data_IF_947485410780
#
_entry.id   IF_947485410780
#
_cell.length_a   1.000
_cell.length_b   1.000
_cell.length_c   1.000
_cell.angle_alpha   90.00
_cell.angle_beta   90.00
_cell.angle_gamma   90.00
#
_symmetry.space_group_name_H-M   'P 1'
#
loop_
_entity.id
_entity.type
_entity.pdbx_description
1 polymer ?
#
# COMPACT_ATOMS: atom_id res chain seq x y z
N UNK A 1 6.91 -74.56 47.52
CA UNK A 1 6.41 -73.84 46.80
C UNK A 1 6.74 -72.27 47.01
N UNK A 2 7.19 -71.71 45.93
CA UNK A 2 7.76 -70.36 46.11
C UNK A 2 7.34 -69.63 44.94
N UNK A 3 5.96 -68.76 45.11
CA UNK A 3 5.75 -68.11 44.42
C UNK A 3 6.59 -66.72 44.48
N UNK A 4 6.81 -65.99 42.95
CA UNK A 4 7.56 -64.79 43.00
C UNK A 4 6.87 -64.09 42.01
N UNK A 5 6.75 -62.59 42.85
CA UNK A 5 5.71 -61.85 41.93
C UNK A 5 6.21 -61.15 41.21
N UNK A 6 5.58 -61.38 39.60
CA UNK A 6 6.02 -60.42 38.78
C UNK A 6 5.95 -58.85 38.68
N UNK A 7 7.40 -57.75 38.79
CA UNK A 7 7.13 -56.74 38.43
C UNK A 7 6.81 -55.98 37.20
N UNK A 8 5.73 -55.83 36.90
CA UNK A 8 5.38 -55.07 35.61
C UNK A 8 5.91 -53.35 35.41
N UNK A 9 7.41 -53.38 34.38
CA UNK A 9 7.78 -52.31 34.47
C UNK A 9 6.82 -51.65 33.62
N UNK A 10 6.24 -50.18 33.88
CA UNK A 10 5.40 -49.48 33.01
C UNK A 10 6.96 -48.19 32.52
N UNK A 11 6.56 -48.60 30.98
CA UNK A 11 8.19 -47.54 30.72
C UNK A 11 6.81 -46.20 30.10
N UNK A 12 7.06 -44.89 30.61
CA UNK A 12 6.24 -43.82 30.35
C UNK A 12 6.87 -43.18 28.99
N UNK A 13 6.93 -43.17 28.06
CA UNK A 13 7.09 -43.18 26.72
C UNK A 13 7.17 -41.06 26.76
N UNK A 14 8.01 -40.37 27.13
CA UNK A 14 7.49 -38.73 27.02
C UNK A 14 7.47 -38.33 25.49
N UNK A 15 6.34 -38.34 25.12
CA UNK A 15 6.38 -37.72 23.77
C UNK A 15 6.95 -36.13 23.84
N UNK A 16 8.11 -36.27 23.19
CA UNK A 16 8.54 -34.31 23.11
C UNK A 16 8.17 -34.28 21.72
N UNK A 17 6.58 -33.37 22.18
CA UNK A 17 5.72 -32.75 21.25
C UNK A 17 7.08 -31.56 20.19
N UNK A 18 6.95 -31.92 19.25
CA UNK A 18 8.09 -30.97 18.05
C UNK A 18 7.66 -29.26 18.23
N UNK A 19 8.30 -28.84 19.03
CA UNK A 19 8.35 -27.17 19.03
C UNK A 19 8.07 -26.59 17.52
N UNK A 20 7.07 -26.08 17.64
CA UNK A 20 6.49 -25.79 16.44
C UNK A 20 7.22 -24.16 16.45
N UNK A 21 8.21 -23.71 15.52
CA UNK A 21 9.19 -22.80 15.46
C UNK A 21 8.07 -21.70 15.13
N UNK A 22 7.86 -20.85 15.62
CA UNK A 22 6.82 -19.76 15.30
C UNK A 22 6.98 -19.07 13.94
N UNK A 23 6.32 -19.60 13.85
CA UNK A 23 6.07 -18.94 11.73
C UNK A 23 5.44 -17.44 11.97
N UNK A 24 5.91 -16.72 11.23
CA UNK A 24 5.89 -14.83 11.14
C UNK A 24 5.47 -14.86 9.92
N UNK A 25 3.95 -14.95 9.98
CA UNK A 25 3.20 -15.26 8.52
C UNK A 25 3.60 -13.77 7.77
N UNK A 26 3.33 -12.58 8.70
CA UNK A 26 3.32 -11.50 8.67
C UNK A 26 4.84 -10.86 7.88
N UNK A 27 5.54 -11.74 8.61
CA UNK A 27 6.77 -11.10 7.82
C UNK A 27 7.66 -11.74 6.66
N UNK A 28 6.87 -12.97 6.65
CA UNK A 28 7.22 -13.54 5.58
C UNK A 28 6.13 -13.20 4.08
N UNK A 29 5.32 -12.31 4.40
CA UNK A 29 4.21 -12.02 3.43
C UNK A 29 4.85 -10.57 2.92
N UNK A 30 5.28 -9.54 3.98
CA UNK A 30 6.53 -8.35 3.88
C UNK A 30 7.77 -8.64 3.13
N UNK A 31 8.78 -9.56 3.59
CA UNK A 31 9.56 -9.84 2.75
C UNK A 31 9.25 -10.20 1.41
N UNK A 32 8.73 -11.05 0.79
CA UNK A 32 7.64 -11.43 -0.34
C UNK A 32 7.35 -10.35 -1.11
N UNK A 33 6.76 -9.65 -0.66
CA UNK A 33 6.26 -8.24 -1.30
C UNK A 33 7.38 -7.24 -1.47
N UNK A 34 8.51 -6.97 -0.50
CA UNK A 34 9.15 -6.44 -0.91
C UNK A 34 10.20 -6.64 -1.85
N UNK A 35 10.52 -8.47 -2.12
CA UNK A 35 11.10 -8.70 -3.37
C UNK A 35 10.24 -8.51 -4.51
N UNK A 36 8.94 -8.76 -4.50
CA UNK A 36 8.36 -8.61 -5.81
C UNK A 36 8.62 -6.84 -6.35
N UNK A 37 7.97 -5.90 -5.29
CA UNK A 37 8.05 -4.69 -5.77
C UNK A 37 9.90 -4.22 -6.19
N UNK A 38 10.93 -4.82 -5.55
CA UNK A 38 11.97 -4.44 -5.85
C UNK A 38 12.74 -4.48 -6.84
N UNK A 39 11.90 -5.33 -8.00
CA UNK A 39 12.04 -5.73 -9.26
C UNK A 39 11.20 -4.72 -10.10
N UNK A 40 10.68 -4.14 -9.70
CA UNK A 40 9.32 -3.18 -10.30
C UNK A 40 10.27 -1.62 -10.44
N UNK A 41 10.11 -1.80 -12.12
CA UNK A 41 10.68 -0.20 -12.62
C UNK A 41 9.63 0.80 -13.23
N UNK A 42 8.84 0.10 -13.79
CA UNK A 42 7.58 0.48 -14.43
C UNK A 42 6.23 -0.12 -13.75
N UNK A 43 5.36 0.10 -13.66
CA UNK A 43 3.88 0.17 -13.34
C UNK A 43 2.64 0.62 -14.01
N UNK A 44 1.86 -0.03 -14.29
CA UNK A 44 0.16 0.33 -14.40
C UNK A 44 -0.49 -0.47 -13.87
N UNK A 45 -1.82 0.26 -13.54
CA UNK A 45 -2.74 -0.33 -12.88
C UNK A 45 -4.02 0.05 -12.44
N UNK A 46 -5.20 -0.55 -12.75
CA UNK A 46 -6.55 0.48 -12.02
C UNK A 46 -6.55 0.14 -10.62
N UNK A 47 -7.23 1.44 -10.52
CA UNK A 47 -7.27 1.26 -8.96
C UNK A 47 -9.28 1.83 -8.50
N UNK A 48 -9.54 1.69 -7.67
CA UNK A 48 -10.81 2.03 -6.96
C UNK A 48 -10.96 2.50 -5.30
N UNK A 49 -11.29 3.36 -5.16
CA UNK A 49 -10.92 4.25 -3.57
C UNK A 49 -11.92 4.57 -3.00
N UNK A 50 -12.16 4.10 -1.87
CA UNK A 50 -13.24 4.74 -0.82
C UNK A 50 -12.82 5.54 0.05
N UNK A 51 -13.09 6.90 0.40
CA UNK A 51 -12.72 7.38 1.48
C UNK A 51 -13.78 7.62 2.58
N UNK A 52 -13.52 7.69 3.70
CA UNK A 52 -13.96 7.64 4.64
C UNK A 52 -13.57 8.99 5.88
N UNK A 53 -14.37 9.92 5.72
CA UNK A 53 -14.33 10.63 7.13
C UNK A 53 -15.17 9.87 8.53
N UNK A 54 -15.04 9.32 9.69
CA UNK A 54 -15.08 8.56 10.40
C UNK A 54 -15.97 9.81 11.38
N UNK A 55 -15.91 10.76 11.35
CA UNK A 55 -16.69 12.04 12.25
C UNK A 55 -17.83 12.63 11.85
N UNK A 56 -17.85 12.72 10.32
CA UNK A 56 -18.97 13.29 9.58
C UNK A 56 -19.59 11.87 9.10
N UNK A 57 -19.42 10.76 8.80
CA UNK A 57 -19.62 9.47 8.29
C UNK A 57 -20.02 9.69 6.69
N UNK A 58 -19.54 10.76 6.12
CA UNK A 58 -19.48 10.90 4.71
C UNK A 58 -18.25 9.85 3.97
N UNK A 59 -18.68 9.67 3.32
CA UNK A 59 -17.85 8.43 1.87
C UNK A 59 -17.80 8.91 0.36
N UNK A 60 -16.31 9.33 0.25
CA UNK A 60 -16.23 9.42 -1.25
C UNK A 60 -15.86 8.10 -2.10
N UNK A 61 -16.11 7.94 -2.83
CA UNK A 61 -15.89 7.09 -4.31
C UNK A 61 -15.44 7.67 -5.16
N UNK A 62 -13.87 7.37 -5.67
CA UNK A 62 -13.05 7.41 -6.58
C UNK A 62 -12.63 5.85 -7.28
N UNK A 63 -12.68 6.24 -8.75
CA UNK A 63 -11.60 5.06 -9.39
C UNK A 63 -10.85 5.67 -10.57
N UNK A 64 -9.72 4.75 -11.04
CA UNK A 64 -8.94 5.33 -11.95
C UNK A 64 -7.94 4.75 -12.35
N UNK A 65 -6.68 5.26 -12.69
CA UNK A 65 -5.64 4.48 -13.55
C UNK A 65 -4.52 4.98 -12.85
N UNK A 66 -3.69 4.24 -12.94
CA UNK A 66 -2.16 4.47 -12.04
C UNK A 66 -1.02 3.89 -12.93
N UNK A 67 -0.04 4.92 -13.29
CA UNK A 67 1.28 4.60 -14.13
C UNK A 67 2.15 4.99 -13.18
N UNK A 68 3.36 4.77 -13.00
CA UNK A 68 4.87 5.03 -12.69
C UNK A 68 5.59 4.72 -13.62
N UNK A 69 6.88 5.49 -13.46
CA UNK A 69 8.16 4.96 -14.01
C UNK A 69 8.88 5.77 -12.98
N UNK A 70 9.70 4.51 -11.92
CA UNK A 70 10.54 4.94 -11.03
C UNK A 70 12.19 5.30 -11.19
N UNK A 71 12.37 6.72 -10.33
CA UNK A 71 11.93 6.69 -9.13
C UNK A 71 11.29 7.66 -8.90
N UNK A 72 10.66 8.63 -9.50
CA UNK A 72 10.44 9.98 -8.97
C UNK A 72 8.58 10.57 -10.04
N UNK A 73 8.55 9.56 -11.21
CA UNK A 73 7.55 9.80 -12.22
C UNK A 73 6.23 9.03 -11.78
N UNK A 74 4.79 9.54 -11.76
CA UNK A 74 3.91 8.98 -11.74
C UNK A 74 2.71 9.48 -11.77
N UNK A 75 1.59 8.84 -12.21
CA UNK A 75 0.44 9.89 -12.94
C UNK A 75 -0.55 8.97 -12.27
N UNK A 76 -1.68 9.87 -11.55
CA UNK A 76 -2.71 9.08 -11.55
C UNK A 76 -3.95 9.74 -12.41
N UNK A 77 -4.86 9.41 -12.70
CA UNK A 77 -5.73 9.95 -13.90
C UNK A 77 -6.96 9.20 -13.32
N UNK A 78 -8.75 9.95 -12.65
CA UNK A 78 -9.46 9.41 -11.94
C UNK A 78 -10.17 9.19 -13.75
N UNK A 79 -11.61 8.42 -13.55
CA UNK A 79 -12.25 7.93 -14.36
C UNK A 79 -13.56 8.57 -13.80
N UNK A 80 -13.65 8.84 -12.52
CA UNK A 80 -14.59 9.04 -11.45
C UNK A 80 -14.21 9.59 -9.99
N UNK A 81 -14.06 10.58 -9.70
CA UNK A 81 -14.56 12.21 -10.86
C UNK A 81 -13.91 12.21 -12.14
N UNK A 82 -14.18 12.57 -12.91
CA UNK A 82 -13.71 12.29 -14.11
C UNK A 82 -12.75 14.10 -14.68
N UNK A 83 -12.01 13.72 -14.76
CA UNK A 83 -11.20 14.59 -15.17
C UNK A 83 -9.55 15.19 -14.40
N UNK A 84 -10.02 14.74 -13.20
CA UNK A 84 -8.86 14.79 -11.68
C UNK A 84 -7.36 13.95 -11.99
N UNK A 85 -6.76 14.64 -12.15
CA UNK A 85 -5.44 14.30 -12.52
C UNK A 85 -4.36 14.84 -11.24
N UNK A 86 -3.49 13.94 -10.71
CA UNK A 86 -2.18 14.25 -9.76
C UNK A 86 -0.85 13.22 -10.78
N UNK A 87 -0.19 14.26 -10.92
CA UNK A 87 1.10 13.42 -11.82
C UNK A 87 2.89 14.49 -11.18
N UNK A 88 3.38 13.61 -11.32
CA UNK A 88 4.45 14.04 -11.02
C UNK A 88 5.38 13.46 -12.36
N UNK A 89 6.30 14.69 -12.64
CA UNK A 89 7.09 15.29 -13.78
C UNK A 89 8.39 14.70 -13.60
N UNK A 90 9.04 14.05 -12.21
CA UNK A 90 10.19 14.40 -11.65
C UNK A 90 10.49 15.46 -10.95
N UNK A 91 10.44 16.54 -11.07
CA UNK A 91 10.36 17.95 -10.93
C UNK A 91 9.79 18.50 -9.70
N UNK A 92 8.41 18.84 -10.21
CA UNK A 92 6.74 18.81 -9.48
C UNK A 92 5.64 17.74 -9.68
N UNK A 93 5.19 17.77 -8.21
CA UNK A 93 4.10 17.36 -8.55
C UNK A 93 3.06 18.65 -8.58
N UNK A 94 1.86 17.86 -9.81
CA UNK A 94 1.04 18.97 -10.25
C UNK A 94 -0.51 18.12 -9.63
N UNK A 95 -1.45 19.01 -9.17
CA UNK A 95 -2.62 18.28 -8.75
C UNK A 95 -3.55 18.92 -9.15
N UNK A 96 -4.35 19.16 -10.16
CA UNK A 96 -5.62 19.59 -10.96
C UNK A 96 -6.55 18.43 -10.76
N UNK A 97 -7.07 18.77 -9.33
CA UNK A 97 -8.55 18.42 -9.56
C UNK A 97 -10.33 19.28 -9.76
N UNK A 98 -10.23 19.68 -10.90
CA UNK A 98 -11.17 20.42 -11.48
C UNK A 98 -13.09 19.62 -10.95
N UNK A 99 -13.14 18.76 -10.26
CA UNK A 99 -13.97 18.03 -9.55
C UNK A 99 -14.58 18.65 -8.12
N UNK A 100 -13.17 19.03 -7.68
CA UNK A 100 -13.19 20.19 -6.22
C UNK A 100 -12.67 21.60 -5.75
N UNK A 101 -12.03 21.40 -6.88
CA UNK A 101 -11.59 23.13 -7.48
C UNK A 101 -11.54 23.65 -8.31
N UNK A 102 -12.41 23.93 -9.02
CA UNK A 102 -12.40 23.90 -10.55
C UNK A 102 -11.66 25.51 -10.46
N UNK A 103 -10.85 25.91 -11.77
CA UNK A 103 -9.98 26.79 -12.41
C UNK A 103 -8.58 26.82 -11.64
N UNK A 104 -8.12 26.08 -11.15
CA UNK A 104 -6.71 26.23 -10.47
C UNK A 104 -5.99 24.69 -10.66
N UNK A 105 -4.96 24.59 -10.65
CA UNK A 105 -3.80 23.55 -10.26
C UNK A 105 -2.96 24.37 -9.53
N UNK A 106 -2.52 23.22 -8.51
CA UNK A 106 -1.64 23.07 -7.37
C UNK A 106 -0.08 22.56 -8.23
N UNK A 107 0.68 23.94 -7.42
CA UNK A 107 1.93 22.97 -8.28
C UNK A 107 3.46 22.65 -6.90
N UNK A 108 3.50 21.51 -6.55
CA UNK A 108 4.30 21.76 -5.52
C UNK A 108 6.20 21.14 -5.87
N UNK A 109 7.07 21.35 -5.48
CA UNK A 109 8.42 20.99 -5.27
C UNK A 109 8.12 19.32 -5.25
N UNK A 110 8.28 17.93 -6.34
CA UNK A 110 9.25 16.97 -5.84
C UNK A 110 10.07 16.80 -4.44
N UNK A 111 9.55 16.79 -2.95
CA UNK A 111 10.49 16.31 -2.12
C UNK A 111 10.99 14.81 -1.81
N UNK A 112 11.59 14.38 -0.93
CA UNK A 112 11.47 13.20 -0.67
C UNK A 112 10.55 12.51 0.77
N UNK A 113 9.44 13.49 1.02
CA UNK A 113 8.52 13.24 1.99
C UNK A 113 7.42 13.20 0.95
N UNK A 114 7.30 14.33 0.00
CA UNK A 114 5.84 14.09 -1.05
C UNK A 114 6.19 13.08 -2.40
N UNK A 115 7.33 12.25 -2.18
CA UNK A 115 8.04 11.33 -3.29
C UNK A 115 7.29 10.12 -2.17
N UNK A 116 7.82 10.08 -1.05
CA UNK A 116 7.50 8.81 -0.66
C UNK A 116 5.86 8.66 -0.32
N UNK A 117 5.18 9.70 -0.06
CA UNK A 117 3.80 9.84 0.20
C UNK A 117 3.17 9.44 -0.90
N UNK A 118 3.50 9.41 -2.57
CA UNK A 118 2.63 8.94 -3.28
C UNK A 118 3.17 8.09 -4.31
N UNK A 119 4.38 7.18 -3.78
CA UNK A 119 4.80 6.48 -4.16
C UNK A 119 3.61 4.85 -3.10
N UNK A 120 2.72 4.82 -4.29
CA UNK A 120 1.40 4.34 -3.23
C UNK A 120 2.04 2.52 -2.91
N UNK A 121 2.75 1.98 -3.92
CA UNK A 121 3.35 0.49 -3.17
C UNK A 121 4.56 0.92 -2.35
N UNK A 122 5.92 1.51 -2.29
CA UNK A 122 6.87 1.75 -1.93
C UNK A 122 6.60 2.43 -1.06
N UNK A 123 5.68 3.40 -0.20
CA UNK A 123 5.27 3.74 0.88
C UNK A 123 5.43 3.21 1.77
N UNK A 124 4.89 1.52 1.56
CA UNK A 124 5.01 0.51 1.96
C UNK A 124 5.99 -0.58 2.56
N UNK A 125 6.64 -0.70 1.09
CA UNK A 125 7.91 -1.67 1.16
C UNK A 125 9.17 -1.36 1.19
N UNK A 126 9.55 -0.10 0.96
CA UNK A 126 11.16 0.59 1.30
C UNK A 126 10.58 0.75 2.89
N UNK A 127 12.43 -0.71 3.28
CA UNK A 127 12.37 -1.01 4.30
C UNK A 127 11.53 -0.94 5.64
N UNK A 128 10.54 -2.03 5.24
CA UNK A 128 9.00 -1.65 6.27
C UNK A 128 9.59 -1.94 7.60
N UNK A 129 10.52 -3.52 7.62
CA UNK A 129 10.67 -3.61 9.14
C UNK A 129 11.06 -2.39 10.07
N UNK A 130 12.42 -1.71 9.26
CA UNK A 130 12.66 -0.51 9.97
C UNK A 130 11.96 0.42 10.29
N UNK A 131 10.38 0.84 9.65
CA UNK A 131 10.34 2.18 9.50
C UNK A 131 8.66 1.54 10.15
N UNK A 132 8.25 0.21 10.35
CA UNK A 132 7.03 -0.21 10.81
C UNK A 132 6.92 -1.19 12.02
N UNK A 133 6.29 -1.21 12.58
CA UNK A 133 5.96 -2.67 13.53
C UNK A 133 4.65 -3.11 12.84
N UNK A 134 5.43 -4.71 12.19
CA UNK A 134 4.46 -5.48 11.39
C UNK A 134 3.98 -6.66 12.31
N UNK A 135 2.47 -6.49 12.11
CA UNK A 135 1.60 -7.28 12.90
C UNK A 135 0.98 -8.10 12.10
N UNK A 136 0.59 -9.01 12.18
CA UNK A 136 -0.47 -10.17 11.37
C UNK A 136 -1.66 -9.86 11.43
N UNK A 137 -2.43 -9.78 10.78
CA UNK A 137 -3.92 -9.53 11.19
C UNK A 137 -4.63 -10.43 10.21
N UNK A 138 -4.32 -11.38 9.72
CA UNK A 138 -5.04 -13.17 9.21
C UNK A 138 -4.66 -13.31 7.45
N UNK A 139 -5.57 -13.67 7.15
CA UNK A 139 -5.42 -14.11 5.92
C UNK A 139 -7.46 -13.76 5.54
N UNK A 140 -7.12 -13.27 4.24
CA UNK A 140 -8.76 -12.38 3.32
C UNK A 140 -8.19 -13.10 1.74
N UNK A 141 -9.61 -12.60 1.26
CA UNK A 141 -9.59 -12.74 0.01
C UNK A 141 -9.75 -11.30 -0.86
N UNK A 142 -9.14 -11.15 -1.88
CA UNK A 142 -9.45 -9.77 -2.67
C UNK A 142 -9.16 -10.15 -3.84
N UNK A 143 -10.37 -9.93 -4.68
CA UNK A 143 -10.40 -10.22 -6.36
C UNK A 143 -10.35 -11.26 -6.66
N UNK A 144 -10.97 -12.48 -5.71
CA UNK A 144 -10.53 -13.84 -6.29
C UNK A 144 -8.91 -14.68 -5.74
N UNK A 145 -8.53 -13.82 -4.83
CA UNK A 145 -7.37 -13.90 -4.62
C UNK A 145 -6.56 -14.17 -3.41
N UNK A 146 -6.08 -14.69 -2.75
CA UNK A 146 -5.98 -15.33 -1.35
C UNK A 146 -4.72 -14.35 -1.01
N UNK A 147 -4.70 -13.33 -0.14
CA UNK A 147 -3.90 -12.54 0.58
C UNK A 147 -3.48 -12.68 2.14
N UNK A 148 -2.30 -12.21 2.57
CA UNK A 148 -2.08 -12.32 3.77
C UNK A 148 -2.56 -11.03 4.25
N UNK A 149 -3.36 -10.42 5.18
CA UNK A 149 -3.58 -8.92 5.72
C UNK A 149 -2.45 -8.67 6.89
N UNK A 150 -1.53 -7.89 6.86
CA UNK A 150 -0.34 -7.54 7.42
C UNK A 150 -0.77 -5.58 8.36
N UNK A 151 -1.03 -5.74 9.23
CA UNK A 151 -0.93 -4.32 9.46
C UNK A 151 0.15 -3.57 9.78
N UNK A 152 -0.01 -2.49 9.63
CA UNK A 152 1.75 -1.59 9.70
C UNK A 152 1.40 -0.76 10.58
N UNK A 153 2.22 -0.08 11.60
CA UNK A 153 2.34 0.81 12.69
C UNK A 153 3.94 1.56 12.50
N UNK A 154 3.70 2.89 11.85
CA UNK A 154 5.01 3.92 12.29
C UNK A 154 5.36 3.74 13.23
N UNK A 155 7.19 3.70 13.44
CA UNK A 155 7.54 3.44 14.39
C UNK A 155 8.40 4.55 15.03
N UNK A 156 8.12 6.02 14.38
CA UNK A 156 8.52 7.34 13.98
C UNK A 156 7.41 8.15 13.87
N UNK A 157 7.31 9.37 14.08
CA UNK A 157 6.51 10.49 14.05
C UNK A 157 6.47 11.21 12.84
N UNK A 158 6.05 11.64 11.94
CA UNK A 158 6.07 12.13 10.89
C UNK A 158 5.86 11.39 9.54
N UNK A 159 5.03 10.07 9.76
CA UNK A 159 4.48 9.23 8.84
C UNK A 159 2.68 9.42 8.88
N UNK A 160 2.25 9.48 7.10
CA UNK A 160 1.78 9.82 6.28
C UNK A 160 0.31 9.47 6.86
N UNK A 161 0.32 8.22 7.75
CA UNK A 161 -0.22 7.90 8.52
C UNK A 161 -0.36 6.97 9.57
N UNK A 162 -1.14 6.77 10.90
CA UNK A 162 -0.99 6.21 12.14
C UNK A 162 -1.27 4.61 11.77
N UNK A 163 -1.89 4.53 11.01
CA UNK A 163 -2.07 3.08 10.76
C UNK A 163 -2.53 2.13 9.32
N UNK A 164 -1.48 1.14 9.15
CA UNK A 164 -2.08 0.62 7.52
C UNK A 164 -2.50 -0.66 7.48
N UNK A 165 -3.10 -1.35 6.90
CA UNK A 165 -3.56 -2.41 6.68
C UNK A 165 -2.80 -2.85 5.33
N UNK A 166 -2.06 -3.74 4.68
CA UNK A 166 -2.12 -4.51 3.67
C UNK A 166 -2.32 -5.81 3.16
N UNK A 167 -2.98 -5.80 1.82
CA UNK A 167 -3.28 -6.76 1.61
C UNK A 167 -2.72 -7.97 0.75
N UNK A 168 -1.74 -8.70 1.01
CA UNK A 168 -0.42 -9.10 -0.12
C UNK A 168 -0.69 -10.47 -0.39
N UNK A 169 -0.88 -10.31 -1.93
CA UNK A 169 -0.98 -11.66 -2.17
C UNK A 169 0.19 -12.93 -2.17
N UNK A 170 -0.68 -14.09 -1.59
CA UNK A 170 0.45 -15.11 -1.04
C UNK A 170 1.18 -15.87 -2.64
N UNK A 171 0.32 -15.73 -3.42
CA UNK A 171 1.18 -16.57 -4.73
C UNK A 171 2.24 -15.17 -5.15
N UNK A 172 2.51 -14.05 -5.36
CA UNK A 172 3.06 -13.62 -6.41
C UNK A 172 3.71 -12.12 -5.66
N UNK A 173 3.51 -12.18 -4.01
CA UNK A 173 3.82 -11.26 -3.17
C UNK A 173 3.13 -9.15 -4.04
N UNK A 174 2.06 -9.35 -4.78
CA UNK A 174 1.66 -8.27 -5.18
C UNK A 174 0.78 -7.98 -4.23
N UNK A 175 0.84 -6.45 -3.89
CA UNK A 175 -0.15 -5.44 -3.35
C UNK A 175 -1.85 -5.79 -4.21
N UNK A 176 -2.30 -6.10 -3.23
CA UNK A 176 -3.93 -6.19 -3.72
C UNK A 176 -4.78 -4.89 -3.11
N UNK A 177 -4.66 -4.73 -1.95
CA UNK A 177 -5.48 -3.49 -1.25
C UNK A 177 -4.71 -2.93 -0.44
N UNK A 178 -4.88 -1.64 -0.12
CA UNK A 178 -4.47 -1.41 1.34
C UNK A 178 -5.19 -0.18 2.31
N UNK A 179 -5.43 -0.52 3.13
CA UNK A 179 -6.19 0.67 3.78
C UNK A 179 -4.93 1.40 5.32
N UNK A 180 -5.37 2.79 5.03
CA UNK A 180 -4.56 3.94 5.45
C UNK A 180 -5.17 5.07 6.30
N UNK A 181 -4.98 4.65 7.69
CA UNK A 181 -5.86 5.70 8.47
C UNK A 181 -4.80 6.72 9.09
N UNK A 182 -4.99 7.85 8.30
CA UNK A 182 -4.42 9.20 7.99
C UNK A 182 -4.46 10.01 9.98
N UNK A 183 -3.35 11.12 10.08
CA UNK A 183 -3.64 11.79 11.29
C UNK A 183 -4.74 12.60 11.28
N UNK A 184 -5.66 12.79 10.13
CA UNK A 184 -6.86 13.48 10.15
C UNK A 184 -8.43 12.81 10.66
N UNK A 185 -7.58 11.17 11.31
CA UNK A 185 -8.51 10.28 11.42
C UNK A 185 -9.40 9.86 10.14
N UNK A 186 -8.89 10.46 8.90
CA UNK A 186 -9.66 9.70 7.28
C UNK A 186 -8.89 8.68 7.28
N UNK A 187 -10.24 7.93 6.98
CA UNK A 187 -9.82 6.32 6.62
C UNK A 187 -9.84 6.19 4.60
N UNK A 188 -8.75 5.91 4.02
CA UNK A 188 -9.01 5.88 2.95
C UNK A 188 -8.47 4.08 2.36
N UNK A 189 -9.21 3.51 1.79
CA UNK A 189 -9.26 2.64 1.08
C UNK A 189 -8.92 2.29 -0.45
N UNK A 190 -8.00 1.71 -0.58
CA UNK A 190 -7.61 1.19 -2.13
C UNK A 190 -7.54 -0.26 -2.57
N UNK A 191 -8.30 -0.87 -3.60
CA UNK A 191 -8.41 -1.73 -4.47
C UNK A 191 -7.84 -1.63 -5.50
N UNK A 192 -6.44 -2.08 -5.86
CA UNK A 192 -5.86 -2.59 -6.93
C UNK A 192 -6.51 -3.77 -8.05
N UNK A 193 -7.19 -3.38 -8.74
CA UNK A 193 -8.06 -3.78 -9.82
C UNK A 193 -7.71 -4.75 -10.78
N UNK A 194 -6.43 -4.05 -11.36
CA UNK A 194 -5.66 -4.34 -12.27
C UNK A 194 -4.11 -4.21 -11.88
N UNK A 195 -3.17 -4.79 -12.12
CA UNK A 195 -1.24 -4.33 -11.95
C UNK A 195 -0.86 -5.55 -13.04
N UNK A 196 -0.11 -4.42 -13.60
CA UNK A 196 0.92 -4.73 -14.78
C UNK A 196 2.42 -4.12 -14.43
N UNK A 197 3.07 -5.17 -13.32
CA UNK A 197 4.21 -5.01 -13.50
C UNK A 197 5.25 -4.27 -14.91
N UNK A 198 6.46 -3.44 -14.89
CA UNK A 198 7.05 -3.62 -16.07
C UNK A 198 6.36 -3.26 -17.17
N UNK A 199 5.47 -2.63 -17.66
CA UNK A 199 4.84 -2.09 -17.97
C UNK A 199 5.50 -1.09 -19.25
N UNK A 200 4.96 -1.10 -20.28
CA UNK A 200 5.65 0.13 -21.04
C UNK A 200 5.04 1.35 -20.81
N UNK A 201 5.29 2.28 -20.19
CA UNK A 201 4.73 3.42 -19.83
C UNK A 201 5.88 4.82 -20.38
N UNK A 202 5.00 5.23 -21.63
CA UNK A 202 5.89 6.28 -22.29
C UNK A 202 6.19 7.41 -21.40
N UNK A 203 7.32 7.98 -21.44
CA UNK A 203 7.72 9.16 -20.83
C UNK A 203 6.73 10.73 -20.58
N UNK A 204 6.13 10.73 -21.78
CA UNK A 204 5.11 11.79 -22.43
C UNK A 204 4.00 11.44 -21.58
N UNK A 205 3.63 10.37 -20.94
CA UNK A 205 2.82 10.36 -20.38
C UNK A 205 2.48 10.87 -18.47
N UNK A 206 4.20 11.26 -18.08
CA UNK A 206 4.62 12.19 -16.88
C UNK A 206 4.08 13.64 -17.30
N UNK A 207 4.13 14.24 -18.39
CA UNK A 207 4.25 15.48 -18.56
C UNK A 207 2.70 16.25 -18.22
N UNK A 208 2.80 17.14 -17.62
CA UNK A 208 1.34 18.12 -17.47
C UNK A 208 1.35 19.50 -17.95
N UNK A 209 0.44 19.79 -18.54
CA UNK A 209 -0.17 20.98 -19.47
C UNK A 209 -1.21 21.55 -18.41
N UNK A 210 -1.30 22.57 -17.83
CA UNK A 210 -2.36 23.25 -16.82
C UNK A 210 -2.90 23.55 -18.33
N UNK A 211 -4.64 23.37 -18.25
CA UNK A 211 -5.80 23.92 -19.37
C UNK A 211 -5.44 25.23 -19.64
N UNK A 212 -5.86 25.91 -20.44
CA UNK A 212 -6.00 27.29 -21.11
C UNK A 212 -6.70 27.83 -19.73
N UNK A 213 -6.95 29.29 -19.05
CA UNK A 213 -7.65 30.03 -18.23
C UNK A 213 -7.41 29.15 -16.99
N UNK A 214 -6.43 27.86 -16.35
CA UNK A 214 -6.23 27.81 -15.10
C UNK A 214 -5.24 28.11 -14.70
N UNK A 215 -5.63 28.80 -13.20
CA UNK A 215 -4.31 29.51 -12.69
C UNK A 215 -3.21 28.22 -12.31
N UNK A 216 -2.13 28.70 -12.06
CA UNK A 216 -1.21 27.68 -11.31
C UNK A 216 -0.78 28.51 -10.11
N UNK A 217 -1.44 27.62 -8.97
CA UNK A 217 -0.95 28.31 -7.63
C UNK A 217 0.34 27.20 -6.94
N UNK A 218 1.53 27.81 -6.65
CA UNK A 218 2.60 27.08 -6.05
C UNK A 218 2.55 27.18 -4.58
N UNK A 219 2.54 25.74 -4.19
CA UNK A 219 2.27 25.60 -2.40
C UNK A 219 3.00 26.27 -1.97
N UNK A 220 3.57 27.07 -2.55
CA UNK A 220 4.58 28.30 -1.00
C UNK A 220 3.60 29.03 -0.94
N UNK A 221 2.89 29.56 -1.72
CA UNK A 221 1.85 30.33 -2.25
C UNK A 221 0.99 30.44 -1.32
N UNK A 222 0.59 29.11 -0.55
CA UNK A 222 -0.24 29.03 0.15
C UNK A 222 -0.09 28.89 1.84
#
# INVERSE_FOLDING_TARGET
MLRFPSFVVLAATLAVAPSVWGQDPAGDAIDKAVEAYAKVRTARAAFEQVVTNPLTGSRLQSRGEFEQARPDRFIFRFADPKGDVIVSDGKFVWVYLPSSQPGQVIRAPLSAEVEGSMDLIGAFFTNPRTRYTVKDAGAATVGGRATRVVTLVPKGQGGSFVRAKVWIDTADGTLRQFEAEEMSGIVRLVTITTFTPNAQVPSAAFRFKPPRGVRVVNQSDL
#
